data_IF_773074794491
#
_entry.id   IF_773074794491
#
_cell.length_a   1.000
_cell.length_b   1.000
_cell.length_c   1.000
_cell.angle_alpha   90.00
_cell.angle_beta   90.00
_cell.angle_gamma   90.00
#
_symmetry.space_group_name_H-M   'P 1'
#
loop_
_entity.id
_entity.type
_entity.pdbx_description
1 polymer ?
#
# COMPACT_ATOMS: atom_id res chain seq x y z
N UNK A 1 -55.78 54.45 28.42
CA UNK A 1 -53.84 55.08 28.10
C UNK A 1 -53.15 53.65 27.92
N UNK A 2 -53.19 52.88 26.98
CA UNK A 2 -52.61 51.22 27.23
C UNK A 2 -50.97 50.82 27.20
N UNK A 3 -49.92 51.18 28.01
CA UNK A 3 -48.29 50.84 28.04
C UNK A 3 -48.03 49.74 27.50
N UNK A 4 -47.20 49.49 26.79
CA UNK A 4 -46.66 48.45 25.97
C UNK A 4 -45.66 47.87 27.26
N UNK A 5 -45.24 47.62 27.44
CA UNK A 5 -44.05 46.85 28.23
C UNK A 5 -43.24 45.96 26.80
N UNK A 6 -41.37 46.50 26.48
CA UNK A 6 -41.08 45.72 25.70
C UNK A 6 -39.90 45.01 26.23
N UNK A 7 -39.85 44.07 25.91
CA UNK A 7 -38.83 42.67 26.36
C UNK A 7 -37.58 42.74 25.29
N UNK A 8 -36.60 43.18 25.92
CA UNK A 8 -35.31 43.30 25.54
C UNK A 8 -34.66 42.18 25.69
N UNK A 9 -35.11 41.27 24.26
CA UNK A 9 -34.38 39.97 23.93
C UNK A 9 -32.61 40.36 23.73
N UNK A 10 -32.15 39.91 24.78
CA UNK A 10 -30.52 40.06 24.41
C UNK A 10 -29.72 39.39 23.77
N UNK A 11 -29.45 39.91 22.22
CA UNK A 11 -29.05 38.56 21.68
C UNK A 11 -27.56 38.18 21.96
N UNK A 12 -27.37 36.61 23.01
CA UNK A 12 -26.41 36.20 22.90
C UNK A 12 -25.91 35.84 21.82
N UNK A 13 -24.32 36.18 21.03
CA UNK A 13 -23.78 36.03 20.20
C UNK A 13 -23.31 34.96 20.60
N UNK A 14 -23.57 33.65 19.78
CA UNK A 14 -22.89 32.84 20.20
C UNK A 14 -21.22 33.10 19.20
N UNK A 15 -20.22 33.41 19.70
CA UNK A 15 -18.77 33.18 19.15
C UNK A 15 -19.06 32.18 18.58
N UNK A 16 -18.69 31.45 17.31
CA UNK A 16 -18.66 29.90 16.76
C UNK A 16 -17.32 30.37 16.95
N UNK A 17 -16.52 28.99 17.46
CA UNK A 17 -15.28 29.01 17.60
C UNK A 17 -15.02 28.22 16.13
N UNK A 18 -14.31 28.88 15.20
CA UNK A 18 -13.60 28.55 13.91
C UNK A 18 -12.53 27.71 14.44
N UNK A 19 -12.80 26.09 14.67
CA UNK A 19 -12.01 25.35 14.48
C UNK A 19 -11.29 25.35 12.89
N UNK A 20 -10.43 26.26 13.01
CA UNK A 20 -9.46 25.83 11.27
C UNK A 20 -9.11 24.48 11.36
N UNK A 21 -10.34 23.83 10.51
CA UNK A 21 -10.25 22.64 10.14
C UNK A 21 -8.77 22.85 9.26
N UNK A 22 -7.76 22.69 8.97
CA UNK A 22 -7.09 22.56 8.01
C UNK A 22 -7.78 21.61 6.65
N UNK A 23 -8.19 22.53 5.71
CA UNK A 23 -8.83 21.52 4.59
C UNK A 23 -8.02 20.67 3.83
N UNK A 24 -8.52 19.65 3.54
CA UNK A 24 -7.92 18.34 2.73
C UNK A 24 -7.85 19.29 1.36
N UNK A 25 -6.75 19.02 0.59
CA UNK A 25 -6.61 19.57 -0.69
C UNK A 25 -8.10 18.88 -1.77
N UNK A 26 -8.47 19.89 -2.07
CA UNK A 26 -9.83 19.13 -2.98
C UNK A 26 -9.65 18.19 -3.51
N UNK A 27 -8.73 17.56 -4.23
CA UNK A 27 -7.94 16.08 -5.19
C UNK A 27 -8.13 15.42 -4.20
N UNK A 28 -7.93 15.40 -3.23
CA UNK A 28 -7.80 14.10 -1.70
C UNK A 28 -8.56 14.18 -1.28
N UNK A 29 -9.79 15.01 -1.49
CA UNK A 29 -11.35 14.38 -0.28
C UNK A 29 -11.46 13.40 -0.06
N UNK A 30 -11.14 12.23 -1.08
CA UNK A 30 -11.14 10.84 -0.73
C UNK A 30 -10.72 10.49 0.79
N UNK A 31 -9.49 11.18 1.58
CA UNK A 31 -9.03 10.91 2.85
C UNK A 31 -9.12 11.91 3.96
N UNK A 32 -10.02 12.45 3.95
CA UNK A 32 -10.68 13.34 4.87
C UNK A 32 -10.29 13.33 6.31
N UNK A 33 -8.75 13.29 6.37
CA UNK A 33 -7.46 13.81 7.34
C UNK A 33 -6.51 14.07 6.90
N UNK A 34 -6.09 15.69 7.36
CA UNK A 34 -4.97 15.99 7.19
C UNK A 34 -3.64 14.98 7.08
N UNK A 35 -2.60 14.80 6.34
CA UNK A 35 -1.49 14.06 6.62
C UNK A 35 -0.54 14.39 5.07
N UNK A 36 0.01 13.52 4.79
CA UNK A 36 1.33 13.80 3.55
C UNK A 36 -0.04 13.24 2.17
N UNK A 37 -0.02 13.65 1.17
CA UNK A 37 -0.68 13.27 0.03
C UNK A 37 0.38 12.92 -1.34
N UNK A 38 -0.11 11.84 -1.55
CA UNK A 38 0.77 11.46 -2.80
C UNK A 38 -0.22 10.89 -4.22
N UNK A 39 0.78 11.61 -5.00
CA UNK A 39 -0.46 11.45 -6.43
C UNK A 39 0.35 10.54 -7.55
N UNK A 40 0.50 9.48 -7.93
CA UNK A 40 1.24 9.10 -8.79
C UNK A 40 0.73 9.53 -10.31
N UNK A 41 1.07 10.32 -11.26
CA UNK A 41 0.89 11.41 -12.53
C UNK A 41 0.41 9.79 -13.65
N UNK A 42 0.89 9.04 -13.53
CA UNK A 42 0.17 8.27 -14.51
C UNK A 42 -0.52 7.39 -14.08
N UNK A 43 -1.11 6.58 -14.72
CA UNK A 43 -2.16 5.16 -14.31
C UNK A 43 -1.09 3.82 -14.50
N UNK A 44 -1.25 3.00 -13.32
CA UNK A 44 -0.97 2.01 -13.11
C UNK A 44 -2.01 0.63 -13.36
N UNK A 45 -2.12 0.04 -14.05
CA UNK A 45 -3.01 -1.36 -14.65
C UNK A 45 -4.09 -0.60 -14.60
N UNK A 46 -4.71 0.85 -15.23
CA UNK A 46 -5.53 1.27 -15.42
C UNK A 46 -6.11 2.48 -14.21
N UNK A 47 -5.16 2.23 -13.01
CA UNK A 47 -6.00 2.40 -11.86
C UNK A 47 -5.34 4.04 -11.97
N UNK A 48 -5.90 5.17 -11.23
CA UNK A 48 -5.59 6.25 -10.76
C UNK A 48 -4.97 6.01 -9.16
N UNK A 49 -3.98 6.09 -9.06
CA UNK A 49 -3.31 6.13 -7.91
C UNK A 49 -3.01 6.96 -6.59
N UNK A 50 -3.60 7.27 -5.52
CA UNK A 50 -3.97 8.57 -4.69
C UNK A 50 -3.34 7.49 -3.41
N UNK A 51 -2.43 8.29 -2.48
CA UNK A 51 -1.55 7.56 -1.46
C UNK A 51 -2.02 8.49 -0.32
N UNK A 52 -2.30 8.80 0.91
CA UNK A 52 -2.31 9.41 2.45
C UNK A 52 -1.26 8.57 3.08
N UNK A 53 -0.29 9.70 3.40
CA UNK A 53 0.89 8.44 4.36
C UNK A 53 0.94 9.40 5.31
N UNK A 54 0.87 8.90 6.26
CA UNK A 54 1.32 8.72 7.80
C UNK A 54 2.83 8.58 8.45
N UNK A 55 3.65 9.23 7.71
CA UNK A 55 5.11 9.93 8.00
C UNK A 55 5.56 9.29 9.37
N UNK A 56 6.60 7.95 9.37
CA UNK A 56 7.23 8.08 10.70
C UNK A 56 8.52 7.87 10.78
N UNK A 57 9.45 9.28 10.14
CA UNK A 57 10.51 8.78 9.38
C UNK A 57 11.08 8.82 8.04
N UNK A 58 11.30 7.57 7.58
CA UNK A 58 11.40 6.96 5.85
C UNK A 58 10.59 6.38 5.73
N UNK A 59 9.57 5.96 6.76
CA UNK A 59 8.62 4.75 6.70
C UNK A 59 7.72 5.29 7.08
N UNK A 60 6.07 4.63 6.56
CA UNK A 60 4.47 5.06 7.73
C UNK A 60 3.75 4.80 7.18
N UNK A 61 2.26 4.39 7.59
CA UNK A 61 1.43 4.12 7.33
C UNK A 61 0.72 4.26 5.76
N UNK A 62 0.20 3.77 5.16
CA UNK A 62 -0.54 4.31 4.05
C UNK A 62 -1.65 3.74 3.69
N UNK A 63 -2.59 5.03 3.51
CA UNK A 63 -4.16 4.53 2.76
C UNK A 63 -4.38 5.20 1.49
N UNK A 64 -4.21 3.66 0.97
CA UNK A 64 -4.18 3.92 -1.01
C UNK A 64 -5.83 4.25 -1.02
N UNK A 65 -5.83 4.86 -2.43
CA UNK A 65 -6.98 4.86 -2.86
C UNK A 65 -6.95 4.83 -4.26
N UNK A 66 -6.94 3.98 -4.78
CA UNK A 66 -7.32 3.24 -6.63
C UNK A 66 -8.63 3.25 -6.98
N UNK A 67 -8.40 4.27 -8.09
CA UNK A 67 -9.96 4.75 -8.85
C UNK A 67 -10.12 4.27 -10.23
N UNK A 68 -10.75 3.42 -10.59
CA UNK A 68 -10.83 2.86 -12.02
C UNK A 68 -12.09 2.95 -12.48
N UNK A 69 -12.97 3.50 -13.26
CA UNK A 69 -13.65 3.47 -14.16
C UNK A 69 -15.40 3.99 -13.11
N UNK A 70 -14.49 5.38 -12.36
CA UNK A 70 -15.35 5.92 -11.51
C UNK A 70 -15.10 5.13 -10.37
N UNK A 71 -14.93 4.05 -9.79
CA UNK A 71 -14.84 3.14 -8.59
C UNK A 71 -13.46 3.43 -7.78
N UNK A 72 -13.76 3.78 -6.46
CA UNK A 72 -13.20 3.86 -6.25
C UNK A 72 -12.78 2.94 -4.70
N UNK A 73 -11.15 2.16 -4.56
CA UNK A 73 -10.99 1.16 -3.88
C UNK A 73 -9.59 1.82 -2.61
N UNK A 74 -10.23 1.26 -1.38
CA UNK A 74 -9.14 1.95 -0.16
C UNK A 74 -8.36 0.75 0.36
N UNK A 75 -7.21 1.02 0.50
CA UNK A 75 -6.25 -0.68 0.80
C UNK A 75 -5.38 0.25 2.10
N UNK A 76 -5.38 -0.02 3.45
CA UNK A 76 -4.46 0.49 4.39
C UNK A 76 -3.05 -0.50 4.53
N UNK A 77 -1.59 -0.17 4.25
CA UNK A 77 -0.49 -0.32 4.17
C UNK A 77 0.33 -0.04 5.59
N UNK A 78 0.66 -1.12 6.27
CA UNK A 78 1.47 -0.97 7.49
C UNK A 78 2.95 -0.65 6.91
N UNK A 79 3.54 0.11 7.56
CA UNK A 79 5.75 0.94 7.05
C UNK A 79 5.39 0.78 5.92
N UNK A 80 4.46 1.60 4.71
CA UNK A 80 5.10 1.71 3.75
C UNK A 80 5.86 2.87 3.17
N UNK A 81 6.56 2.99 2.32
CA UNK A 81 7.34 4.39 1.46
C UNK A 81 7.67 3.88 0.16
N UNK A 82 7.60 4.99 -0.65
CA UNK A 82 8.69 5.31 -1.77
C UNK A 82 9.28 5.27 -1.86
N UNK A 83 10.73 4.29 -2.83
CA UNK A 83 11.81 3.90 -2.65
C UNK A 83 12.51 5.90 -3.25
N UNK A 84 11.45 6.41 -4.06
CA UNK A 84 11.99 7.67 -3.97
C UNK A 84 12.53 8.90 -2.75
N UNK A 85 10.90 8.40 -1.95
CA UNK A 85 11.03 9.17 -0.96
C UNK A 85 11.73 8.98 0.52
N UNK A 86 12.06 7.40 0.42
CA UNK A 86 12.57 6.89 1.49
C UNK A 86 14.35 7.43 1.19
N UNK A 87 14.30 7.37 -0.58
CA UNK A 87 16.35 7.82 -0.84
C UNK A 87 16.85 9.15 -0.55
N UNK A 88 15.23 10.09 0.12
CA UNK A 88 15.82 11.59 -0.12
C UNK A 88 15.84 11.80 2.09
N UNK A 89 15.15 11.01 2.35
CA UNK A 89 15.08 11.22 3.79
C UNK A 89 15.12 12.18 4.49
N UNK A 90 13.53 12.75 3.72
CA UNK A 90 12.99 13.64 3.70
C UNK A 90 11.99 13.58 4.73
N UNK A 91 11.41 14.90 6.00
CA UNK A 91 10.33 14.57 6.78
C UNK A 91 9.17 15.45 5.66
N UNK A 92 8.01 15.47 5.84
CA UNK A 92 7.11 16.46 5.10
C UNK A 92 5.73 17.23 6.31
N UNK A 93 5.88 18.36 6.02
CA UNK A 93 4.66 18.82 6.84
C UNK A 93 3.20 18.02 6.66
N UNK A 94 2.43 18.46 7.03
CA UNK A 94 0.86 17.81 7.10
C UNK A 94 0.37 18.49 5.66
N UNK A 95 -0.54 17.87 5.01
CA UNK A 95 -0.88 18.94 3.51
C UNK A 95 -0.43 18.88 2.52
N UNK A 96 1.38 18.62 2.71
CA UNK A 96 2.37 18.05 1.91
C UNK A 96 1.74 17.72 0.73
N UNK A 97 1.38 17.99 -0.67
CA UNK A 97 0.94 17.06 -2.00
C UNK A 97 2.75 17.31 -2.41
N UNK A 98 2.60 15.53 -3.13
CA UNK A 98 3.60 14.95 -3.64
C UNK A 98 3.33 14.99 -4.94
N UNK A 99 3.33 14.82 -5.36
CA UNK A 99 3.33 14.49 -7.41
C UNK A 99 4.42 13.97 -7.96
N UNK A 100 4.47 12.19 -8.05
CA UNK A 100 5.29 11.29 -8.07
C UNK A 100 5.31 10.48 -9.84
N UNK A 101 6.44 10.46 -10.40
CA UNK A 101 6.37 9.31 -11.86
C UNK A 101 6.62 8.12 -11.07
N UNK A 102 5.90 7.28 -11.16
CA UNK A 102 5.57 5.66 -10.93
C UNK A 102 6.64 5.27 -11.17
N UNK A 103 7.76 4.25 -10.05
CA UNK A 103 8.54 3.59 -10.37
C UNK A 103 8.19 2.47 -11.34
N UNK A 104 8.33 2.01 -12.02
CA UNK A 104 7.35 0.69 -12.62
C UNK A 104 7.79 -0.27 -12.86
N UNK A 105 7.52 -1.54 -12.07
CA UNK A 105 8.09 -3.15 -12.41
C UNK A 105 9.11 -3.49 -13.62
N UNK A 106 10.50 -3.60 -14.01
CA UNK A 106 11.09 -3.51 -14.92
C UNK A 106 10.48 -5.33 -15.53
N UNK A 107 10.51 -5.31 -16.88
CA UNK A 107 10.46 -6.78 -17.33
C UNK A 107 11.39 -7.61 -16.93
N UNK A 108 12.38 -7.47 -16.46
CA UNK A 108 13.55 -8.55 -15.94
C UNK A 108 13.12 -8.98 -14.83
N UNK A 109 12.34 -8.11 -14.14
CA UNK A 109 12.12 -8.32 -12.74
C UNK A 109 10.50 -9.44 -12.64
N UNK A 110 10.82 -10.73 -12.93
CA UNK A 110 9.44 -11.35 -13.70
C UNK A 110 7.81 -11.09 -12.78
N UNK A 111 8.22 -11.59 -11.41
CA UNK A 111 7.54 -11.64 -10.27
C UNK A 111 7.46 -10.67 -9.22
N UNK A 112 8.55 -9.79 -8.92
CA UNK A 112 8.46 -9.70 -7.57
C UNK A 112 9.58 -7.75 -7.74
N UNK A 113 9.17 -6.49 -7.48
CA UNK A 113 10.20 -5.79 -7.87
C UNK A 113 10.78 -5.21 -6.54
N UNK A 114 11.96 -4.40 -7.22
CA UNK A 114 12.92 -3.92 -5.92
C UNK A 114 12.27 -2.24 -5.47
N UNK A 115 12.02 -1.64 -6.59
CA UNK A 115 12.32 -0.55 -6.71
C UNK A 115 10.69 0.18 -6.51
N UNK A 116 9.61 -0.78 -7.20
CA UNK A 116 7.98 -0.49 -7.25
C UNK A 116 7.89 -0.13 -5.77
N UNK A 117 7.34 0.53 -5.24
CA UNK A 117 6.12 0.95 -4.24
C UNK A 117 5.27 0.44 -3.96
N UNK A 118 4.60 -0.67 -4.81
CA UNK A 118 3.26 -1.21 -5.30
C UNK A 118 3.82 -1.93 -7.09
N UNK A 119 3.12 -2.63 -6.93
CA UNK A 119 2.94 -3.24 -8.27
C UNK A 119 2.15 -4.56 -8.27
N UNK A 120 1.74 -4.84 -9.87
CA UNK A 120 0.66 -6.02 -10.19
C UNK A 120 1.64 -7.51 -10.92
N UNK A 121 1.55 -8.30 -10.30
CA UNK A 121 1.87 -9.28 -10.97
C UNK A 121 1.39 -10.79 -10.88
N UNK A 122 1.08 -11.62 -11.41
CA UNK A 122 0.76 -13.02 -11.94
C UNK A 122 2.05 -14.18 -10.62
N UNK A 123 1.78 -13.49 -9.16
CA UNK A 123 2.42 -14.93 -8.52
C UNK A 123 1.75 -16.10 -8.21
N UNK A 124 0.67 -16.18 -8.23
CA UNK A 124 0.36 -17.82 -7.80
C UNK A 124 -0.24 -18.29 -8.88
N UNK A 125 0.14 -18.47 -10.15
CA UNK A 125 0.06 -18.87 -11.51
C UNK A 125 -1.01 -19.05 -11.61
N UNK A 126 -2.26 -18.80 -11.89
CA UNK A 126 -3.77 -18.47 -11.94
C UNK A 126 -3.71 -18.27 -13.55
N UNK A 127 -3.34 -16.70 -13.83
CA UNK A 127 -3.03 -16.56 -15.16
C UNK A 127 -3.53 -14.69 -14.77
N UNK A 128 -3.97 -14.39 -13.98
CA UNK A 128 -4.55 -12.84 -13.09
C UNK A 128 -3.73 -12.80 -12.18
N UNK A 129 -3.49 -11.23 -12.12
CA UNK A 129 -2.56 -10.30 -11.36
C UNK A 129 -2.50 -9.98 -10.04
N UNK A 130 -2.43 -10.14 -8.89
CA UNK A 130 -2.24 -9.38 -7.68
C UNK A 130 -1.72 -8.05 -7.44
N UNK A 131 -2.39 -7.62 -6.53
CA UNK A 131 -1.81 -6.47 -6.50
C UNK A 131 -0.66 -6.60 -5.16
N UNK A 132 0.24 -6.10 -4.94
CA UNK A 132 1.24 -6.18 -4.71
C UNK A 132 2.24 -5.41 -3.93
N UNK A 133 2.26 -4.97 -2.31
CA UNK A 133 2.98 -3.70 -1.76
C UNK A 133 4.28 -4.23 -1.57
N UNK A 134 5.08 -3.54 -1.87
CA UNK A 134 6.30 -3.59 -1.87
C UNK A 134 6.79 -3.20 -0.51
N UNK A 135 6.98 -3.99 0.82
CA UNK A 135 7.50 -3.50 1.84
C UNK A 135 9.15 -3.23 2.35
N UNK A 136 9.39 -2.04 1.67
CA UNK A 136 10.78 -1.88 1.40
C UNK A 136 11.87 -1.89 2.76
N UNK A 137 13.33 -2.62 2.78
CA UNK A 137 14.17 -2.87 3.62
C UNK A 137 13.07 -3.43 4.80
N UNK A 138 12.03 -4.76 4.76
CA UNK A 138 11.43 -4.90 5.92
C UNK A 138 11.41 -6.60 6.14
N UNK A 139 12.24 -7.22 5.34
CA UNK A 139 12.56 -8.80 5.24
C UNK A 139 13.93 -8.44 5.96
N UNK A 140 14.22 -9.98 5.27
CA UNK A 140 15.77 -10.24 6.06
C UNK A 140 17.04 -9.59 5.62
N UNK A 141 17.71 -8.72 6.35
CA UNK A 141 19.27 -8.23 6.16
C UNK A 141 19.15 -6.98 5.14
N UNK A 142 17.47 -6.57 5.71
CA UNK A 142 17.21 -5.47 4.64
C UNK A 142 16.89 -5.71 3.39
N UNK A 143 16.80 -6.70 3.17
CA UNK A 143 15.33 -6.83 2.11
C UNK A 143 14.19 -6.35 2.19
N UNK A 144 13.60 -6.40 0.83
CA UNK A 144 12.23 -6.07 0.63
C UNK A 144 11.55 -7.43 1.17
N UNK A 145 10.28 -6.99 1.30
CA UNK A 145 9.25 -7.99 1.91
C UNK A 145 8.09 -7.66 1.16
N UNK A 146 7.14 -8.87 0.87
CA UNK A 146 6.05 -8.42 -0.30
C UNK A 146 4.78 -8.83 0.51
N UNK A 147 3.66 -7.60 0.53
CA UNK A 147 2.26 -8.23 0.98
C UNK A 147 1.41 -8.34 -0.51
N UNK A 148 0.49 -9.31 -0.42
CA UNK A 148 0.27 -10.49 -1.63
C UNK A 148 -1.41 -9.69 -1.65
N UNK A 149 -2.01 -9.76 -2.42
CA UNK A 149 -3.43 -9.45 -2.84
C UNK A 149 -4.29 -9.78 -3.73
N UNK A 150 -5.16 -10.69 -3.47
CA UNK A 150 -6.39 -10.67 -4.66
C UNK A 150 -7.07 -10.11 -4.89
N UNK A 151 -7.44 -9.05 -6.21
CA UNK A 151 -7.96 -8.32 -6.57
C UNK A 151 -9.54 -8.85 -7.26
N UNK A 152 -10.51 -8.75 -6.40
CA UNK A 152 -11.61 -8.97 -6.73
C UNK A 152 -12.53 -8.61 -7.86
N UNK A 153 -13.01 -9.19 -9.03
CA UNK A 153 -13.68 -8.11 -9.76
C UNK A 153 -14.62 -6.94 -9.32
N UNK A 154 -14.93 -6.75 -8.39
CA UNK A 154 -15.11 -5.80 -7.32
C UNK A 154 -14.68 -4.63 -6.59
N UNK A 155 -13.37 -5.10 -6.76
CA UNK A 155 -12.13 -4.37 -6.40
C UNK A 155 -11.74 -4.05 -4.79
N UNK A 156 -12.38 -5.34 -4.08
CA UNK A 156 -11.81 -5.37 -3.29
C UNK A 156 -10.66 -6.34 -3.16
N UNK A 157 -9.67 -5.64 -2.32
CA UNK A 157 -8.26 -6.66 -2.33
C UNK A 157 -8.42 -7.30 -0.78
N UNK A 158 -8.02 -8.48 -0.92
CA UNK A 158 -7.73 -9.53 0.07
C UNK A 158 -6.51 -10.38 0.13
N UNK A 159 -6.21 -10.14 1.08
CA UNK A 159 -4.47 -10.23 1.57
C UNK A 159 -4.74 -11.73 1.40
N UNK A 160 -3.40 -12.44 0.58
CA UNK A 160 -2.92 -13.72 0.69
C UNK A 160 -2.39 -13.65 2.14
N UNK A 161 -2.47 -14.82 3.10
CA UNK A 161 -2.12 -14.51 4.60
C UNK A 161 -1.30 -16.29 4.67
N UNK A 162 -1.28 -16.95 3.55
CA UNK A 162 -0.64 -18.27 3.46
C UNK A 162 1.02 -18.35 3.37
N UNK A 163 1.57 -19.09 3.57
CA UNK A 163 2.66 -19.93 2.70
C UNK A 163 2.31 -20.05 1.14
N UNK A 164 3.99 -19.88 0.30
CA UNK A 164 4.65 -19.04 -0.08
C UNK A 164 4.51 -17.42 0.43
N UNK A 165 3.36 -17.00 0.34
CA UNK A 165 2.85 -15.87 -0.26
C UNK A 165 3.41 -14.33 1.11
N UNK A 166 3.43 -14.98 2.59
CA UNK A 166 4.03 -14.70 3.52
C UNK A 166 5.51 -14.64 3.91
N UNK A 167 6.10 -15.03 3.00
CA UNK A 167 7.61 -15.47 3.28
C UNK A 167 8.29 -14.80 1.45
N UNK A 168 7.54 -14.52 0.82
CA UNK A 168 8.28 -14.07 -0.03
C UNK A 168 9.10 -12.72 0.44
N UNK A 169 10.49 -12.50 -0.01
CA UNK A 169 11.33 -11.98 -0.17
C UNK A 169 12.20 -11.82 -0.85
N UNK A 170 12.77 -10.11 -1.34
CA UNK A 170 13.52 -10.53 -2.70
C UNK A 170 15.15 -10.51 -2.41
N UNK A 171 15.19 -11.45 -3.64
CA UNK A 171 16.69 -12.10 -3.57
C UNK A 171 16.11 -13.43 -2.48
N UNK A 172 15.32 -13.81 -1.94
CA UNK A 172 15.29 -15.53 -1.04
C UNK A 172 13.80 -15.96 -1.77
N UNK A 173 13.64 -15.55 -2.96
CA UNK A 173 12.50 -16.56 -3.45
C UNK A 173 12.73 -17.06 -4.94
N UNK A 174 12.28 -17.95 -5.86
CA UNK A 174 13.20 -17.89 -7.13
C UNK A 174 11.09 -18.65 -7.45
N UNK A 175 10.79 -18.70 -8.34
CA UNK A 175 9.49 -18.75 -9.03
C UNK A 175 10.03 -19.40 -10.11
N UNK A 176 9.09 -20.51 -10.66
CA UNK A 176 9.33 -21.69 -11.68
C UNK A 176 7.45 -21.68 -12.08
N UNK A 177 7.16 -20.51 -13.02
CA UNK A 177 5.71 -21.03 -13.79
C UNK A 177 5.53 -22.07 -14.42
N UNK A 178 7.01 -23.06 -15.33
CA UNK A 178 6.70 -24.08 -15.94
C UNK A 178 6.04 -25.13 -15.05
N UNK A 179 6.54 -24.93 -13.63
CA UNK A 179 6.07 -25.89 -12.87
C UNK A 179 5.47 -25.88 -11.90
N UNK A 180 4.86 -24.38 -11.76
CA UNK A 180 4.44 -23.81 -10.69
C UNK A 180 4.24 -23.45 -9.40
N UNK A 181 6.29 -23.84 -8.91
CA UNK A 181 6.48 -23.74 -8.29
C UNK A 181 7.04 -22.37 -7.40
N UNK A 182 7.25 -22.03 -5.74
CA UNK A 182 7.96 -21.10 -5.16
C UNK A 182 8.77 -21.87 -4.35
N UNK A 183 10.13 -21.68 -4.53
CA UNK A 183 11.43 -21.42 -3.75
C UNK A 183 11.45 -20.50 -2.83
N UNK A 184 11.57 -20.99 -1.58
CA UNK A 184 11.54 -19.49 -0.84
C UNK A 184 13.06 -19.92 0.26
N UNK A 185 14.23 -18.86 0.25
CA UNK A 185 14.96 -19.68 0.99
C UNK A 185 15.56 -18.93 2.20
N UNK A 186 16.62 -18.78 3.03
CA UNK A 186 16.36 -18.35 4.36
C UNK A 186 17.59 -18.70 5.45
N UNK A 187 17.34 -18.73 6.71
CA UNK A 187 18.28 -19.11 7.31
C UNK A 187 17.43 -19.30 8.90
N UNK A 188 17.91 -20.65 9.17
CA UNK A 188 17.33 -20.68 11.30
C UNK A 188 18.37 -20.19 12.10
N UNK A 189 19.05 -18.24 11.85
CA UNK A 189 19.74 -17.93 12.82
C UNK A 189 21.18 -19.03 13.14
N UNK A 190 21.29 -19.61 12.71
CA UNK A 190 22.80 -20.51 13.39
C UNK A 190 23.83 -20.90 12.25
N UNK A 191 23.66 -20.04 10.86
CA UNK A 191 24.44 -20.44 9.39
C UNK A 191 24.19 -21.45 8.75
N UNK A 192 22.84 -21.88 9.03
CA UNK A 192 21.83 -23.33 8.21
C UNK A 192 20.91 -22.09 6.96
N UNK A 193 21.10 -22.37 5.69
CA UNK A 193 20.45 -22.33 4.80
C UNK A 193 19.51 -23.06 4.96
N UNK A 194 17.94 -22.66 4.63
CA UNK A 194 17.04 -23.26 4.63
C UNK A 194 15.97 -23.08 4.01
N UNK A 195 15.96 -23.66 2.73
CA UNK A 195 15.28 -24.05 1.23
C UNK A 195 13.93 -24.75 1.34
N UNK A 196 12.66 -23.99 1.00
CA UNK A 196 11.02 -24.67 0.88
C UNK A 196 10.81 -24.44 -0.11
N UNK A 197 10.09 -25.29 -0.86
CA UNK A 197 9.90 -25.85 -2.42
C UNK A 197 8.00 -25.59 -2.12
N UNK A 198 7.53 -24.68 -2.76
CA UNK A 198 5.80 -25.28 -2.57
C UNK A 198 5.87 -25.08 -4.03
N UNK A 199 4.75 -25.84 -4.17
CA UNK A 199 3.88 -25.94 -5.36
C UNK A 199 2.94 -25.85 -5.54
N UNK A 200 2.38 -25.11 -6.66
CA UNK A 200 0.46 -25.22 -7.00
C UNK A 200 -0.08 -26.28 -7.50
N UNK A 201 -1.12 -27.08 -5.78
CA UNK A 201 -1.76 -28.56 -6.45
C UNK A 201 -3.37 -27.99 -6.69
N UNK A 202 -4.20 -28.49 -7.20
CA UNK A 202 -5.68 -27.90 -7.06
C UNK A 202 -6.04 -26.57 -6.28
N UNK A 203 -5.20 -25.53 -6.97
CA UNK A 203 -5.50 -24.02 -6.34
C UNK A 203 -5.02 -23.69 -5.20
N UNK A 204 -4.11 -24.57 -4.24
CA UNK A 204 -3.40 -24.61 -3.20
C UNK A 204 -1.79 -24.48 -3.35
N UNK A 205 -1.13 -23.92 -2.67
CA UNK A 205 0.22 -23.92 -2.69
C UNK A 205 0.60 -25.01 -1.50
N UNK A 206 1.44 -26.26 -1.98
CA UNK A 206 1.75 -27.48 -0.76
C UNK A 206 3.33 -27.07 -1.10
N UNK A 207 3.97 -27.69 0.65
CA UNK A 207 5.00 -27.72 0.66
C UNK A 207 5.50 -29.40 0.43
N UNK A 208 6.17 -28.95 -0.79
CA UNK A 208 7.03 -30.02 -0.95
C UNK A 208 8.59 -30.86 -1.05
N UNK A 209 9.17 -29.84 -0.18
CA UNK A 209 10.11 -29.66 -0.08
C UNK A 209 10.83 -29.28 1.08
N UNK A 210 11.71 -29.73 1.74
CA UNK A 210 11.99 -28.61 3.05
C UNK A 210 13.43 -28.89 3.45
N UNK A 211 14.64 -28.10 3.52
CA UNK A 211 16.07 -28.75 3.45
C UNK A 211 16.68 -27.45 4.20
#
# INVERSE_FOLDING_TARGET
MRRLLFIIIGLLSLAACKTDKTSVPQEFECFNQPHIYIKYKQPINGYTVKVMWLQYGEVGNALFCLEKQGVQYYYFAEKWTDKILYDKGNTYPHNTVIELDYTAKLKSEEYLSDDSPFFFSDVDFDGEEEFIINRYKSGSRDSNAYDVYDVSPYGYFIQKTEVPFTELENGQCKFDSENKTITVFGSNGWNNAIRHIYQLKDRKFELVQSE
#
